data_IF_596965493360
#
_entry.id   IF_596965493360
#
_cell.length_a   1.000
_cell.length_b   1.000
_cell.length_c   1.000
_cell.angle_alpha   90.00
_cell.angle_beta   90.00
_cell.angle_gamma   90.00
#
_symmetry.space_group_name_H-M   'P 1'
#
loop_
_entity.id
_entity.type
_entity.pdbx_description
1 polymer ?
#
# COMPACT_ATOMS: atom_id res chain seq x y z
N UNK A 1 4.66 -9.54 9.40
CA UNK A 1 4.44 -7.47 9.56
C UNK A 1 5.77 -6.85 9.84
N UNK A 2 5.91 -5.71 9.42
CA UNK A 2 7.34 -4.90 9.69
C UNK A 2 6.88 -4.33 10.96
N UNK A 3 7.43 -4.59 12.06
CA UNK A 3 7.69 -3.47 13.21
C UNK A 3 9.11 -2.26 12.51
N UNK A 4 8.24 -1.62 13.94
CA UNK A 4 9.39 -0.08 13.88
C UNK A 4 10.73 -0.73 14.65
N UNK A 5 12.09 -0.39 13.77
CA UNK A 5 13.31 -1.12 14.41
C UNK A 5 13.66 -0.30 15.59
N UNK A 6 14.83 -0.85 16.20
CA UNK A 6 15.01 -0.15 18.10
C UNK A 6 15.24 1.45 17.66
N UNK A 7 15.75 1.73 16.14
CA UNK A 7 16.14 3.22 16.00
C UNK A 7 14.94 4.42 15.70
N UNK A 8 14.33 3.51 15.09
CA UNK A 8 12.66 4.05 14.68
C UNK A 8 11.79 4.60 15.87
N UNK A 9 11.81 3.03 16.69
CA UNK A 9 11.06 3.47 18.05
C UNK A 9 11.56 4.88 18.59
N UNK A 10 12.44 5.43 19.01
CA UNK A 10 13.13 6.15 19.69
C UNK A 10 13.30 7.39 18.86
N UNK A 11 13.49 7.14 17.47
CA UNK A 11 13.16 8.72 16.81
C UNK A 11 11.56 8.76 16.74
N UNK A 12 10.80 8.08 16.84
CA UNK A 12 9.38 8.20 17.12
C UNK A 12 8.86 9.01 18.39
N UNK A 13 9.74 8.56 19.51
CA UNK A 13 9.56 9.41 20.36
C UNK A 13 9.87 10.23 21.11
N UNK A 14 11.06 10.83 20.23
CA UNK A 14 11.35 11.76 20.37
C UNK A 14 11.01 12.84 19.61
N UNK A 15 10.36 12.75 18.11
CA UNK A 15 9.24 13.05 17.86
C UNK A 15 8.42 13.88 18.55
N UNK A 16 7.45 12.85 19.14
CA UNK A 16 6.54 13.43 20.35
C UNK A 16 7.23 13.77 21.68
N UNK A 17 8.78 13.93 22.15
CA UNK A 17 8.77 14.26 23.36
C UNK A 17 7.88 15.31 24.19
N UNK A 18 8.01 16.67 23.51
CA UNK A 18 7.01 17.42 24.32
C UNK A 18 5.74 17.34 24.83
N UNK A 19 5.18 16.27 24.06
CA UNK A 19 3.35 15.98 24.46
C UNK A 19 3.74 14.61 25.77
N UNK A 20 4.83 13.86 25.49
CA UNK A 20 5.57 12.31 26.42
C UNK A 20 5.73 13.12 27.86
N UNK A 21 6.81 14.82 27.94
CA UNK A 21 7.30 15.53 28.82
C UNK A 21 6.36 15.81 29.46
N UNK A 22 5.19 16.54 29.02
CA UNK A 22 4.28 16.77 29.81
C UNK A 22 3.31 15.79 30.52
N UNK A 23 3.21 14.64 30.32
CA UNK A 23 2.51 13.60 31.14
C UNK A 23 3.37 12.99 31.69
N UNK A 24 4.93 13.36 31.70
CA UNK A 24 5.11 12.90 33.02
C UNK A 24 5.08 14.04 34.18
N UNK A 25 5.07 15.26 34.17
CA UNK A 25 4.72 16.03 35.00
C UNK A 25 4.57 15.76 36.35
N UNK A 26 3.07 14.87 36.09
CA UNK A 26 2.43 14.57 37.31
C UNK A 26 2.89 13.25 37.81
N UNK A 27 4.16 12.85 37.76
CA UNK A 27 5.05 11.98 38.81
C UNK A 27 5.59 12.74 39.75
N UNK A 28 5.83 14.12 39.35
CA UNK A 28 6.52 14.42 40.84
C UNK A 28 5.70 14.70 41.84
N UNK A 29 4.25 14.47 41.88
CA UNK A 29 3.64 14.48 42.99
C UNK A 29 2.97 13.14 43.40
N UNK A 30 2.96 11.97 42.08
CA UNK A 30 2.68 10.64 42.44
C UNK A 30 3.85 9.82 42.22
N UNK A 31 4.67 9.42 42.62
CA UNK A 31 5.75 8.40 42.31
C UNK A 31 5.43 7.48 42.25
N UNK A 32 4.39 6.87 42.87
CA UNK A 32 3.34 5.33 42.63
C UNK A 32 3.54 4.98 41.38
N UNK A 33 3.05 6.24 40.44
CA UNK A 33 2.91 5.85 38.56
C UNK A 33 4.26 5.61 38.25
N UNK A 34 5.32 5.79 39.15
CA UNK A 34 6.46 5.54 38.32
C UNK A 34 7.02 4.34 38.32
N UNK A 35 6.65 3.53 39.06
CA UNK A 35 7.58 1.96 39.20
C UNK A 35 8.06 1.58 37.79
N UNK A 36 7.80 1.34 36.86
CA UNK A 36 8.06 0.66 36.05
C UNK A 36 9.24 1.57 34.53
N UNK A 37 8.98 3.08 35.03
CA UNK A 37 9.78 4.21 34.52
C UNK A 37 10.98 4.18 35.37
N UNK A 38 10.87 4.24 36.30
CA UNK A 38 12.31 4.28 37.75
C UNK A 38 12.75 3.39 37.05
N UNK A 39 12.59 2.26 36.80
CA UNK A 39 13.51 0.19 36.66
C UNK A 39 14.00 1.06 35.21
N UNK A 40 13.96 1.81 34.50
CA UNK A 40 14.60 2.28 33.26
C UNK A 40 15.76 3.10 33.90
N UNK A 41 16.26 3.16 35.08
CA UNK A 41 17.13 4.44 35.32
C UNK A 41 17.98 3.81 36.08
N UNK A 42 19.26 4.51 36.63
CA UNK A 42 19.99 3.73 37.55
C UNK A 42 19.57 3.99 38.94
N UNK A 43 20.06 3.32 39.63
CA UNK A 43 19.27 3.22 41.35
C UNK A 43 19.36 4.47 41.70
N UNK A 44 18.73 4.90 43.00
CA UNK A 44 18.10 5.73 43.15
C UNK A 44 18.24 7.23 42.26
N UNK A 45 18.32 7.01 40.99
CA UNK A 45 18.22 8.46 40.09
C UNK A 45 16.80 9.05 40.05
N UNK A 46 15.80 8.62 39.60
CA UNK A 46 14.72 8.78 40.11
C UNK A 46 14.12 9.76 41.53
N UNK A 47 14.59 9.21 42.44
CA UNK A 47 14.45 9.76 43.45
C UNK A 47 15.67 11.16 43.70
N UNK A 48 16.76 11.29 42.87
CA UNK A 48 17.49 12.04 43.38
C UNK A 48 17.05 13.33 42.58
N UNK A 49 16.58 12.79 41.17
CA UNK A 49 15.39 14.20 39.98
C UNK A 49 14.29 14.99 40.97
N UNK A 50 13.85 14.14 41.87
CA UNK A 50 12.57 14.82 43.06
C UNK A 50 12.92 15.40 44.07
N UNK A 51 14.28 15.13 44.20
CA UNK A 51 14.73 16.48 44.87
C UNK A 51 15.51 17.28 44.56
N UNK A 52 16.03 17.30 43.62
CA UNK A 52 16.99 18.28 42.85
C UNK A 52 16.25 19.41 41.83
N UNK A 53 14.87 18.83 41.65
CA UNK A 53 13.84 19.61 40.44
C UNK A 53 13.23 20.56 41.53
N UNK A 54 13.30 22.10 40.92
CA UNK A 54 12.13 22.80 42.24
C UNK A 54 11.07 22.95 41.32
N UNK A 55 10.23 22.77 40.09
CA UNK A 55 9.17 22.56 39.92
C UNK A 55 8.87 20.92 38.49
N UNK A 56 7.61 20.85 38.56
CA UNK A 56 6.90 19.61 37.82
C UNK A 56 7.58 19.51 36.47
N UNK A 57 8.08 20.97 36.10
CA UNK A 57 8.35 21.22 34.47
C UNK A 57 9.83 20.79 34.63
N UNK A 58 10.36 21.19 35.38
CA UNK A 58 12.20 20.78 35.34
C UNK A 58 12.23 19.30 35.62
N UNK A 59 11.22 19.17 36.58
CA UNK A 59 11.73 17.51 36.56
C UNK A 59 10.82 16.67 35.67
N UNK A 60 10.00 17.06 35.35
CA UNK A 60 9.46 16.33 33.78
C UNK A 60 10.64 15.89 32.68
N UNK A 61 10.94 17.73 32.11
CA UNK A 61 12.39 17.31 31.12
C UNK A 61 13.71 17.11 31.69
N UNK A 62 14.48 16.97 32.88
CA UNK A 62 14.89 15.90 33.39
C UNK A 62 15.27 14.43 33.43
N UNK A 63 13.78 14.33 33.44
CA UNK A 63 12.82 12.73 33.92
C UNK A 63 13.24 12.39 32.41
N UNK A 64 12.67 13.07 30.98
CA UNK A 64 12.87 12.58 30.08
C UNK A 64 14.40 12.45 29.46
N UNK A 65 14.96 13.61 29.56
CA UNK A 65 16.58 13.30 29.20
C UNK A 65 17.23 11.74 29.97
N UNK A 66 17.23 11.66 31.39
CA UNK A 66 17.65 10.61 31.77
C UNK A 66 16.67 9.26 31.19
N UNK A 67 16.05 9.44 31.09
CA UNK A 67 14.82 8.22 30.30
C UNK A 67 15.69 7.94 28.63
N UNK A 68 15.75 8.69 28.24
CA UNK A 68 16.32 9.00 26.43
C UNK A 68 18.18 8.75 26.81
N UNK A 69 18.53 8.68 27.87
CA UNK A 69 19.98 8.24 27.70
C UNK A 69 20.56 7.16 28.51
N UNK A 70 19.26 6.94 28.99
CA UNK A 70 19.43 5.08 29.56
C UNK A 70 20.39 4.01 29.06
N UNK A 71 21.03 3.35 29.28
CA UNK A 71 20.93 2.29 28.66
C UNK A 71 20.27 1.10 28.93
N UNK A 72 19.06 1.21 29.10
CA UNK A 72 17.93 0.19 28.75
C UNK A 72 17.01 0.88 27.92
N UNK A 73 17.54 2.28 27.18
CA UNK A 73 16.55 2.84 26.19
C UNK A 73 16.52 1.64 24.90
N UNK A 74 16.36 0.82 24.50
CA UNK A 74 15.85 -0.29 23.97
C UNK A 74 14.37 -0.91 24.12
N UNK A 75 13.93 -1.03 25.76
CA UNK A 75 12.98 -1.10 26.30
C UNK A 75 11.67 -0.10 26.33
N UNK A 76 12.65 1.34 26.22
CA UNK A 76 11.66 2.52 26.81
C UNK A 76 10.23 2.80 25.89
N UNK A 77 10.47 2.34 24.79
CA UNK A 77 9.30 2.82 23.50
C UNK A 77 8.11 1.80 24.39
N UNK A 78 8.24 0.92 25.09
CA UNK A 78 7.28 -0.26 25.55
C UNK A 78 6.96 -0.17 26.44
N UNK A 79 7.60 0.95 27.39
CA UNK A 79 7.42 1.50 28.51
C UNK A 79 6.41 2.24 28.62
N UNK A 80 7.18 3.23 28.00
CA UNK A 80 6.44 4.21 27.48
C UNK A 80 5.01 4.84 27.01
N UNK A 81 4.60 3.51 26.08
CA UNK A 81 3.22 3.43 25.48
C UNK A 81 2.44 2.46 26.89
N UNK A 82 2.73 1.84 27.71
CA UNK A 82 2.29 1.28 28.43
C UNK A 82 1.99 2.16 29.72
N UNK A 83 3.00 3.16 29.78
CA UNK A 83 2.42 4.35 30.86
C UNK A 83 1.10 5.30 30.15
N UNK A 84 1.57 5.69 29.21
CA UNK A 84 1.07 6.21 28.31
C UNK A 84 -0.70 6.04 27.99
N UNK A 85 -0.99 4.54 27.84
CA UNK A 85 -1.68 3.31 28.13
C UNK A 85 -2.70 3.59 29.08
N UNK A 86 -2.43 4.47 30.19
CA UNK A 86 -2.71 4.96 32.02
C UNK A 86 -3.25 6.59 32.01
N UNK A 87 -2.42 6.61 31.35
CA UNK A 87 -2.55 8.87 31.44
C UNK A 87 -2.89 9.58 30.48
N UNK A 88 -2.56 8.95 29.36
CA UNK A 88 -3.28 9.62 27.95
C UNK A 88 -3.71 8.49 26.89
N UNK A 89 -4.63 8.43 26.37
CA UNK A 89 -4.90 6.87 25.96
C UNK A 89 -5.14 7.40 24.30
N UNK A 90 -5.52 9.02 23.96
CA UNK A 90 -5.27 9.32 23.03
C UNK A 90 -3.96 9.69 22.45
N UNK A 91 -2.90 9.81 22.97
CA UNK A 91 -1.14 9.63 22.98
C UNK A 91 -0.98 8.37 22.65
N UNK A 92 -1.03 7.67 23.57
CA UNK A 92 -1.07 6.16 23.03
C UNK A 92 -1.58 5.84 22.13
N UNK A 93 -2.91 6.26 21.92
CA UNK A 93 -3.55 5.35 20.57
C UNK A 93 -2.76 6.03 19.32
N UNK A 94 -2.24 7.72 19.36
CA UNK A 94 -1.89 8.25 17.85
C UNK A 94 -0.33 7.36 17.97
N UNK A 95 0.56 7.16 18.52
CA UNK A 95 1.57 6.65 19.09
C UNK A 95 1.49 5.41 18.32
N UNK A 96 0.28 4.42 18.79
CA UNK A 96 0.67 3.17 17.96
C UNK A 96 -0.25 2.95 16.97
N UNK A 97 -1.05 3.53 16.56
CA UNK A 97 -1.24 4.56 14.74
C UNK A 97 0.11 4.51 14.48
N UNK A 98 0.60 5.31 15.06
CA UNK A 98 1.81 5.84 13.83
C UNK A 98 3.04 4.68 13.76
N UNK A 99 3.11 3.54 14.54
CA UNK A 99 3.70 2.65 14.28
C UNK A 99 3.25 1.99 13.77
N UNK A 100 1.82 1.10 13.66
CA UNK A 100 1.19 0.14 12.89
C UNK A 100 0.87 0.15 11.40
N UNK A 101 0.65 1.49 11.23
CA UNK A 101 -0.81 1.87 10.26
C UNK A 101 0.71 2.22 9.06
N UNK A 102 2.29 2.20 9.27
CA UNK A 102 3.16 2.81 8.44
C UNK A 102 4.07 1.97 7.66
N UNK A 103 3.34 0.89 6.90
CA UNK A 103 3.65 -0.06 5.75
C UNK A 103 3.37 1.34 4.84
N UNK A 104 2.42 1.77 4.70
CA UNK A 104 1.34 3.11 3.56
C UNK A 104 2.23 4.22 3.22
N UNK A 105 2.24 5.21 4.40
CA UNK A 105 3.19 6.25 4.47
C UNK A 105 4.58 5.90 4.30
N UNK A 106 5.37 5.12 4.42
CA UNK A 106 6.75 4.60 4.95
C UNK A 106 7.41 5.67 5.42
N UNK A 107 6.74 6.03 5.90
CA UNK A 107 7.37 7.13 7.63
C UNK A 107 8.15 6.65 7.94
N UNK A 108 8.54 5.35 8.12
CA UNK A 108 9.56 4.58 8.94
C UNK A 108 11.11 5.14 8.10
N UNK A 109 11.26 5.64 6.39
CA UNK A 109 11.90 6.48 5.74
C UNK A 109 12.46 7.66 6.71
N UNK A 110 11.48 8.45 7.38
CA UNK A 110 11.41 9.45 8.16
C UNK A 110 12.13 9.59 9.03
N UNK A 111 11.35 8.92 10.01
CA UNK A 111 12.53 7.79 11.04
C UNK A 111 13.18 7.25 11.60
N UNK A 112 13.86 7.16 10.29
CA UNK A 112 15.45 6.83 9.94
C UNK A 112 16.35 7.37 9.36
N UNK A 113 15.86 8.70 9.46
CA UNK A 113 16.84 9.79 8.95
C UNK A 113 16.40 11.44 9.68
N UNK A 114 15.76 11.63 10.72
CA UNK A 114 15.00 12.14 11.33
C UNK A 114 15.42 13.69 11.24
N UNK A 115 17.00 13.77 11.11
CA UNK A 115 18.13 14.76 11.05
C UNK A 115 18.35 14.94 9.74
N UNK A 116 17.89 14.74 8.81
CA UNK A 116 17.93 14.90 7.90
C UNK A 116 16.81 15.86 7.52
N UNK A 117 15.35 15.30 7.02
CA UNK A 117 14.82 15.34 7.13
C UNK A 117 14.43 17.25 7.75
N UNK A 118 14.91 17.30 8.98
CA UNK A 118 14.65 18.44 9.80
C UNK A 118 15.71 19.56 9.72
N UNK A 119 16.79 19.16 9.32
CA UNK A 119 17.85 20.45 8.65
C UNK A 119 17.16 20.59 7.37
N UNK A 120 16.58 19.72 6.06
CA UNK A 120 16.00 20.37 4.43
C UNK A 120 14.77 20.94 4.34
N UNK A 121 13.65 20.46 5.92
CA UNK A 121 12.71 21.01 5.79
C UNK A 121 12.88 22.81 5.90
N UNK A 122 11.92 23.35 5.07
CA UNK A 122 11.29 24.85 5.00
C UNK A 122 9.77 24.58 5.46
N UNK A 123 9.10 25.37 6.55
CA UNK A 123 7.81 24.46 6.55
C UNK A 123 7.10 25.38 5.59
N UNK A 124 7.47 26.80 5.29
CA UNK A 124 6.11 27.80 4.63
C UNK A 124 6.48 27.13 3.34
N UNK A 125 7.71 26.83 2.53
CA UNK A 125 7.98 26.02 1.28
C UNK A 125 7.06 24.94 1.34
N UNK A 126 7.59 24.01 2.26
CA UNK A 126 6.89 22.66 2.49
C UNK A 126 5.43 22.33 2.35
N UNK A 127 4.68 23.80 3.08
CA UNK A 127 3.45 23.70 3.34
C UNK A 127 2.36 24.36 2.08
N UNK A 128 3.13 25.11 1.37
CA UNK A 128 3.05 25.90 0.15
C UNK A 128 2.68 24.76 -0.73
N UNK A 129 3.83 23.70 -1.07
CA UNK A 129 3.67 22.65 -1.81
C UNK A 129 2.69 21.77 -1.78
N UNK A 130 2.39 21.26 -0.24
CA UNK A 130 1.55 20.13 0.11
C UNK A 130 -0.11 20.82 -0.06
N UNK A 131 0.14 22.06 -0.15
CA UNK A 131 -1.64 23.07 0.00
C UNK A 131 -1.90 22.93 -1.88
N UNK A 132 -1.18 21.98 -2.44
CA UNK A 132 -1.25 22.27 -4.21
C UNK A 132 -2.23 20.65 -4.22
N UNK A 133 -2.04 19.81 -3.71
CA UNK A 133 -2.39 18.75 -3.44
C UNK A 133 -3.30 18.26 -2.71
N UNK A 134 -4.92 18.16 -3.18
CA UNK A 134 -6.43 18.57 -3.06
C UNK A 134 -6.69 17.60 -1.86
N UNK A 135 -6.00 16.38 -1.92
CA UNK A 135 -6.59 15.48 -0.82
C UNK A 135 -5.96 15.76 0.27
N UNK A 136 -5.08 16.57 0.54
CA UNK A 136 -4.13 17.07 1.59
C UNK A 136 -5.01 18.33 2.55
N UNK A 137 -6.40 19.30 1.59
CA UNK A 137 -6.62 20.14 1.88
C UNK A 137 -7.37 20.56 3.62
N UNK A 138 -8.42 19.10 3.94
CA UNK A 138 -8.55 18.79 5.09
C UNK A 138 -7.64 19.10 6.16
N UNK A 139 -6.76 18.06 6.13
CA UNK A 139 -5.21 17.74 7.07
C UNK A 139 -4.66 18.94 7.04
N UNK A 140 -4.05 19.60 6.03
CA UNK A 140 -3.56 21.18 6.26
C UNK A 140 -4.50 22.16 6.74
N UNK A 141 -5.61 22.40 6.54
CA UNK A 141 -6.27 23.48 7.19
C UNK A 141 -6.34 22.85 8.79
N UNK A 142 -6.73 21.52 9.38
CA UNK A 142 -6.20 21.37 10.57
C UNK A 142 -4.54 21.34 11.37
N UNK A 143 -4.10 21.43 10.53
CA UNK A 143 -2.48 21.68 10.57
C UNK A 143 -2.56 23.41 11.34
N UNK A 144 -3.03 23.86 10.09
CA UNK A 144 -2.60 25.19 10.02
C UNK A 144 -3.10 26.33 11.14
N UNK A 145 -4.26 26.04 11.47
CA UNK A 145 -5.20 26.10 12.87
C UNK A 145 -4.85 25.23 13.91
N UNK A 146 -3.55 24.89 14.24
CA UNK A 146 -3.21 24.16 15.24
C UNK A 146 -1.93 24.88 15.51
N UNK A 147 -1.51 25.79 14.38
CA UNK A 147 -0.74 26.44 14.58
C UNK A 147 -0.22 27.64 15.67
N UNK A 148 0.56 27.97 16.63
CA UNK A 148 0.40 29.98 17.06
C UNK A 148 0.75 31.04 15.84
N UNK A 149 0.30 32.06 16.20
CA UNK A 149 1.02 33.09 15.17
C UNK A 149 2.58 32.98 15.75
N UNK A 150 3.45 33.31 16.94
CA UNK A 150 4.42 33.17 17.67
C UNK A 150 4.93 32.14 17.80
N UNK A 151 4.54 30.88 16.56
CA UNK A 151 4.98 29.47 17.31
C UNK A 151 6.48 29.40 16.56
N UNK A 152 7.19 28.99 17.46
CA UNK A 152 9.09 28.29 16.66
C UNK A 152 8.83 27.21 15.52
N UNK A 153 10.03 28.00 14.43
CA UNK A 153 10.20 26.91 13.20
C UNK A 153 10.23 25.34 13.76
N UNK A 154 11.28 25.22 14.87
CA UNK A 154 11.13 23.86 15.25
C UNK A 154 10.27 22.93 16.00
N UNK A 155 9.25 23.54 16.18
CA UNK A 155 7.80 23.31 17.31
C UNK A 155 7.11 22.94 15.39
N UNK A 156 6.85 23.75 14.41
CA UNK A 156 6.40 23.50 13.33
C UNK A 156 6.93 22.43 12.50
N UNK A 157 7.99 22.50 12.47
CA UNK A 157 8.52 21.07 11.75
C UNK A 157 8.12 20.10 12.21
N UNK A 158 8.33 19.75 13.60
CA UNK A 158 8.06 18.79 14.76
C UNK A 158 6.41 18.02 14.36
N UNK A 159 5.49 19.29 14.18
CA UNK A 159 3.85 19.00 13.90
C UNK A 159 4.04 18.83 12.56
N UNK A 160 4.64 19.55 11.88
CA UNK A 160 4.59 18.70 10.15
C UNK A 160 5.23 17.77 9.73
N UNK A 161 6.38 17.13 10.70
CA UNK A 161 6.61 15.28 10.54
C UNK A 161 5.16 15.07 10.93
N UNK A 162 4.94 15.09 12.24
CA UNK A 162 4.04 14.19 12.96
C UNK A 162 2.95 13.72 12.39
N UNK A 163 2.41 15.06 11.36
CA UNK A 163 1.05 15.15 10.18
C UNK A 163 1.15 13.90 8.86
N UNK A 164 2.86 13.84 8.87
CA UNK A 164 2.86 13.25 7.53
C UNK A 164 1.85 11.71 7.28
N UNK A 165 2.18 10.84 8.52
CA UNK A 165 1.06 9.57 8.38
C UNK A 165 -0.46 9.83 8.06
N UNK A 166 -0.80 11.15 8.33
CA UNK A 166 -2.00 11.32 8.47
C UNK A 166 -2.28 11.45 6.77
N UNK A 167 -1.06 12.60 6.12
CA UNK A 167 -1.55 12.53 4.87
C UNK A 167 -1.39 10.92 3.65
N UNK A 168 -1.59 10.12 4.55
CA UNK A 168 -1.60 8.53 3.45
C UNK A 168 -0.30 8.13 2.45
N UNK A 169 -0.87 7.79 1.99
CA UNK A 169 0.19 6.81 1.07
C UNK A 169 1.24 7.20 0.16
N UNK A 170 1.66 8.61 -0.27
CA UNK A 170 2.09 9.33 -1.30
C UNK A 170 2.99 9.71 0.05
N UNK A 171 2.70 10.54 1.16
CA UNK A 171 2.91 11.80 1.79
C UNK A 171 4.41 11.80 1.66
N UNK A 172 5.28 10.93 2.01
CA UNK A 172 6.45 10.81 2.18
C UNK A 172 7.43 11.30 0.67
N UNK A 173 6.46 10.57 -0.13
CA UNK A 173 7.31 11.51 -1.69
C UNK A 173 6.94 12.55 -1.87
N UNK A 174 5.29 13.09 -1.67
CA UNK A 174 4.99 14.50 -1.57
C UNK A 174 5.92 15.25 -0.18
N UNK A 175 6.84 15.00 0.75
CA UNK A 175 7.58 15.52 1.54
C UNK A 175 9.27 15.52 1.16
N UNK A 176 9.84 14.42 0.13
CA UNK A 176 10.48 14.53 -0.24
C UNK A 176 10.72 15.66 -1.69
N UNK A 177 9.55 15.76 -2.22
CA UNK A 177 9.45 16.75 -3.36
C UNK A 177 9.21 18.09 -2.83
N UNK A 178 8.89 18.27 -1.90
CA UNK A 178 8.71 19.86 -1.14
C UNK A 178 10.19 19.84 -0.28
N UNK A 179 11.11 19.37 -0.35
CA UNK A 179 12.11 19.54 0.29
C UNK A 179 13.45 19.45 -0.83
N UNK A 180 12.90 18.82 -2.56
CA UNK A 180 13.83 18.50 -3.00
C UNK A 180 15.19 19.61 -3.69
N UNK A 181 13.98 20.92 -4.39
CA UNK A 181 14.40 21.87 -4.64
C UNK A 181 14.93 22.75 -3.24
N UNK A 182 15.16 22.73 -2.53
CA UNK A 182 15.72 23.31 -1.46
C UNK A 182 17.20 23.68 -1.28
N UNK A 183 17.93 22.63 -1.62
CA UNK A 183 19.37 22.62 -1.84
C UNK A 183 20.24 21.78 -2.37
N UNK A 184 21.09 21.61 -3.12
CA UNK A 184 21.83 20.49 -3.49
C UNK A 184 22.01 18.96 -2.62
N UNK A 185 22.38 19.62 -1.19
CA UNK A 185 22.30 18.89 -0.62
C UNK A 185 20.67 18.35 0.12
N UNK A 186 19.81 18.47 -0.16
CA UNK A 186 18.44 17.82 -0.28
C UNK A 186 18.25 16.83 -1.38
N UNK A 187 18.43 17.55 -2.46
CA UNK A 187 18.17 16.82 -3.70
C UNK A 187 19.35 15.22 -3.82
N UNK A 188 20.81 15.54 -3.08
CA UNK A 188 21.56 14.72 -3.34
C UNK A 188 20.98 13.56 -1.69
N UNK A 189 20.50 13.69 -1.21
CA UNK A 189 19.41 13.02 0.10
C UNK A 189 18.62 12.33 -0.44
N UNK A 190 17.70 13.29 -1.09
CA UNK A 190 16.69 12.35 -1.69
C UNK A 190 16.93 11.31 -2.68
N UNK A 191 17.79 11.84 -3.33
CA UNK A 191 18.23 10.33 -4.50
C UNK A 191 18.69 9.25 -3.79
N UNK A 192 19.66 9.48 -3.24
CA UNK A 192 20.07 8.65 -1.80
C UNK A 192 18.98 7.61 -1.26
N UNK A 193 17.62 8.45 -0.78
CA UNK A 193 16.72 7.58 -0.78
C UNK A 193 15.86 6.64 -1.31
N UNK A 194 15.72 7.53 -2.69
CA UNK A 194 14.90 7.25 -3.88
C UNK A 194 15.86 7.16 -4.89
N UNK A 195 16.71 6.49 -5.71
CA UNK A 195 17.11 6.80 -6.89
C UNK A 195 16.44 7.07 -8.08
N UNK A 196 16.92 8.33 -8.76
CA UNK A 196 15.89 8.40 -9.94
C UNK A 196 14.45 9.37 -9.41
N UNK A 197 14.62 9.78 -8.39
CA UNK A 197 13.51 10.35 -7.62
C UNK A 197 12.67 11.23 -8.14
N UNK A 198 13.00 11.90 -9.33
CA UNK A 198 11.99 12.87 -9.67
C UNK A 198 11.33 12.63 -10.96
N UNK A 199 11.44 10.95 -12.04
CA UNK A 199 11.06 10.60 -12.88
C UNK A 199 10.17 9.60 -11.92
N UNK A 200 10.47 9.19 -10.71
CA UNK A 200 9.94 8.36 -10.09
C UNK A 200 8.45 9.26 -9.32
N UNK A 201 8.87 10.50 -8.73
CA UNK A 201 7.34 11.15 -8.40
C UNK A 201 6.64 11.80 -9.52
N UNK A 202 7.24 11.94 -10.59
CA UNK A 202 6.33 12.36 -12.03
C UNK A 202 4.94 11.00 -12.16
N UNK A 203 5.89 10.11 -11.30
CA UNK A 203 4.62 8.78 -12.33
C UNK A 203 3.82 8.65 -10.97
N UNK A 204 3.80 8.94 -9.55
CA UNK A 204 3.10 8.78 -8.51
C UNK A 204 2.01 10.47 -9.00
N UNK A 205 2.66 11.56 -9.55
CA UNK A 205 1.88 12.73 -9.89
C UNK A 205 0.99 12.27 -10.50
N UNK A 206 1.38 11.61 -11.51
CA UNK A 206 0.75 11.41 -12.85
C UNK A 206 -0.58 9.88 -12.57
N UNK A 207 -0.02 9.17 -11.59
CA UNK A 207 -1.06 8.51 -11.18
C UNK A 207 -2.08 9.07 -10.33
N UNK A 208 -1.87 10.23 -9.42
CA UNK A 208 -2.77 10.90 -9.07
C UNK A 208 -4.01 11.22 -9.33
N UNK A 209 -3.77 11.81 -10.99
CA UNK A 209 -4.87 12.05 -11.63
C UNK A 209 -5.19 11.30 -12.64
N UNK A 210 -4.64 9.90 -12.54
CA UNK A 210 -5.00 8.75 -13.68
C UNK A 210 -4.50 7.40 -12.81
N UNK A 211 -5.32 6.70 -12.29
CA UNK A 211 -5.43 5.75 -11.32
C UNK A 211 -4.90 4.60 -12.12
N UNK A 212 -3.53 3.74 -11.86
CA UNK A 212 -3.41 2.24 -12.97
C UNK A 212 -4.64 1.52 -13.06
N UNK A 213 -5.42 0.93 -11.97
CA UNK A 213 -6.60 0.40 -11.49
C UNK A 213 -6.55 -0.49 -10.44
N UNK A 214 -7.15 -1.93 -10.42
CA UNK A 214 -7.03 -2.89 -9.11
C UNK A 214 -7.27 -3.86 -9.73
N UNK A 215 -6.02 -4.73 -9.50
CA UNK A 215 -6.51 -6.44 -9.43
C UNK A 215 -7.34 -6.77 -8.35
N UNK A 216 -8.20 -8.13 -8.48
CA UNK A 216 -9.14 -8.33 -7.54
C UNK A 216 -8.88 -9.75 -7.86
N UNK A 217 -8.03 -10.29 -6.77
CA UNK A 217 -8.09 -11.93 -7.04
C UNK A 217 -9.38 -12.71 -6.14
N UNK A 218 -10.14 -13.85 -6.45
CA UNK A 218 -10.96 -14.33 -6.11
C UNK A 218 -10.44 -15.60 -5.66
N UNK A 219 -10.33 -16.00 -4.75
CA UNK A 219 -9.93 -16.91 -4.39
C UNK A 219 -10.90 -18.17 -4.48
N UNK A 220 -10.85 -19.84 -4.84
CA UNK A 220 -11.51 -20.74 -4.82
C UNK A 220 -12.46 -20.97 -3.88
N UNK A 221 -13.79 -21.07 -3.82
CA UNK A 221 -14.68 -21.44 -3.09
C UNK A 221 -15.59 -19.95 -2.73
N UNK A 222 -15.19 -18.79 -3.15
CA UNK A 222 -15.52 -17.83 -3.02
C UNK A 222 -16.31 -17.51 -3.85
N UNK A 223 -17.39 -16.54 -3.95
CA UNK A 223 -18.34 -15.56 -4.83
C UNK A 223 -17.70 -14.52 -5.24
N UNK A 224 -17.52 -14.16 -6.44
CA UNK A 224 -16.71 -13.11 -7.12
C UNK A 224 -17.78 -11.85 -6.79
N UNK A 225 -19.08 -11.70 -6.68
CA UNK A 225 -20.05 -10.42 -5.94
C UNK A 225 -19.12 -10.78 -4.12
N UNK A 226 -19.15 -11.61 -3.50
CA UNK A 226 -18.36 -11.29 -2.41
C UNK A 226 -16.99 -10.77 -2.31
N UNK A 227 -16.61 -11.12 -3.24
CA UNK A 227 -14.97 -10.27 -3.41
C UNK A 227 -15.07 -9.19 -3.68
N UNK A 228 -16.08 -8.64 -4.71
CA UNK A 228 -16.34 -6.97 -5.17
C UNK A 228 -16.83 -6.40 -4.34
N UNK A 229 -18.10 -6.90 -3.67
CA UNK A 229 -18.71 -6.06 -2.63
C UNK A 229 -18.02 -5.08 -1.88
N UNK A 230 -17.80 -3.57 -2.04
CA UNK A 230 -17.06 -3.10 -0.96
C UNK A 230 -17.49 -2.86 0.76
N UNK A 231 -18.56 -3.63 1.11
CA UNK A 231 -19.23 -3.99 2.53
C UNK A 231 -18.80 -5.03 2.61
N UNK A 232 -18.34 -6.20 2.63
CA UNK A 232 -17.98 -7.62 2.72
C UNK A 232 -16.37 -7.27 2.81
N UNK A 233 -15.80 -8.04 4.26
CA UNK A 233 -14.30 -8.13 4.67
C UNK A 233 -13.21 -8.79 3.87
N UNK A 234 -14.00 -9.84 2.53
CA UNK A 234 -13.10 -9.86 1.57
C UNK A 234 -12.76 -9.00 0.41
N UNK A 235 -13.25 -8.02 0.42
CA UNK A 235 -13.00 -6.91 -0.40
C UNK A 235 -11.72 -6.43 -0.74
N UNK A 236 -11.16 -6.09 0.69
CA UNK A 236 -10.10 -5.60 1.08
C UNK A 236 -8.70 -6.48 0.71
N UNK A 237 -9.13 -7.86 1.05
CA UNK A 237 -8.18 -9.32 1.38
C UNK A 237 -7.54 -9.16 0.48
N UNK A 238 -8.24 -9.34 -1.16
CA UNK A 238 -8.20 -9.88 -2.43
C UNK A 238 -7.51 -8.88 -3.45
N UNK A 239 -7.64 -7.55 -2.90
CA UNK A 239 -7.51 -6.31 -3.92
C UNK A 239 -5.57 -6.53 -3.59
N UNK A 240 -5.20 -5.91 -4.86
CA UNK A 240 -4.07 -5.62 -5.26
C UNK A 240 -3.94 -4.29 -6.42
N UNK A 241 -3.34 -3.32 -5.56
CA UNK A 241 -3.94 -1.89 -6.50
C UNK A 241 -2.68 -1.82 -7.06
N UNK A 242 -2.62 -1.64 -8.62
CA UNK A 242 -1.63 -1.14 -9.61
C UNK A 242 -0.97 -0.35 -9.63
N UNK A 243 -0.88 0.51 -8.76
CA UNK A 243 -0.48 1.76 -8.34
C UNK A 243 1.13 1.86 -7.94
N UNK A 244 2.10 2.36 -8.95
CA UNK A 244 3.77 2.72 -8.58
C UNK A 244 3.93 2.42 -7.44
N UNK A 245 3.67 2.50 -6.62
CA UNK A 245 4.36 2.16 -4.86
C UNK A 245 3.86 0.69 -4.62
N UNK A 246 3.08 -0.30 -5.36
CA UNK A 246 2.61 -1.56 -4.87
C UNK A 246 2.88 -2.25 -6.15
N UNK A 247 3.61 -1.44 -7.59
CA UNK A 247 4.38 -1.69 -8.95
C UNK A 247 5.29 -0.82 -9.39
N UNK A 248 6.09 -0.38 -8.78
CA UNK A 248 7.33 0.51 -9.36
C UNK A 248 7.85 -0.04 -11.05
N UNK A 249 7.82 0.40 -11.94
CA UNK A 249 8.70 0.05 -12.97
C UNK A 249 9.84 -0.66 -13.17
N UNK A 250 9.69 -2.08 -13.51
CA UNK A 250 11.08 -3.04 -13.93
C UNK A 250 12.49 -1.94 -13.84
N UNK A 251 12.81 -0.78 -14.29
CA UNK A 251 13.63 -0.06 -13.86
C UNK A 251 14.33 0.20 -12.88
N UNK A 252 13.21 0.09 -11.96
CA UNK A 252 13.54 0.71 -10.33
C UNK A 252 13.61 -0.43 -9.40
N UNK A 253 12.82 -1.64 -9.79
CA UNK A 253 12.81 -2.93 -8.83
C UNK A 253 12.59 -4.24 -10.24
N UNK A 254 13.43 -4.90 -10.03
CA UNK A 254 13.94 -6.10 -11.25
C UNK A 254 13.05 -7.42 -10.68
N UNK A 255 12.28 -7.61 -9.00
CA UNK A 255 11.83 -8.68 -9.17
C UNK A 255 10.09 -8.25 -8.14
N UNK A 256 9.40 -7.07 -8.60
CA UNK A 256 8.49 -6.54 -8.32
C UNK A 256 7.55 -7.70 -8.76
N UNK A 257 5.87 -7.56 -8.42
CA UNK A 257 4.79 -8.51 -8.86
C UNK A 257 4.65 -8.00 -10.46
N UNK A 258 4.86 -7.24 -11.01
CA UNK A 258 4.64 -7.56 -12.32
C UNK A 258 5.46 -8.21 -13.02
N UNK A 259 6.89 -8.58 -12.58
CA UNK A 259 7.87 -9.47 -13.02
C UNK A 259 7.20 -10.89 -11.98
N UNK A 260 6.65 -11.39 -11.37
CA UNK A 260 6.33 -12.74 -10.79
C UNK A 260 5.22 -12.77 -11.53
N UNK A 261 4.06 -12.01 -11.79
CA UNK A 261 2.76 -12.25 -12.85
C UNK A 261 3.06 -12.89 -14.37
N UNK A 262 4.24 -11.96 -14.73
CA UNK A 262 4.75 -12.38 -15.76
C UNK A 262 5.59 -13.40 -15.64
N UNK A 263 6.77 -13.92 -14.91
CA UNK A 263 7.08 -15.48 -14.38
C UNK A 263 6.23 -15.81 -14.30
N UNK A 264 4.60 -16.19 -13.79
CA UNK A 264 3.78 -17.18 -13.44
C UNK A 264 2.92 -17.06 -14.73
N UNK A 265 2.93 -16.52 -15.88
CA UNK A 265 2.40 -16.88 -17.54
C UNK A 265 3.24 -17.89 -18.22
N UNK A 266 3.09 -19.32 -17.22
CA UNK A 266 3.82 -20.52 -18.08
C UNK A 266 2.51 -21.06 -18.60
N UNK A 267 2.13 -21.19 -19.66
CA UNK A 267 1.62 -22.17 -20.63
C UNK A 267 0.40 -21.56 -21.54
N UNK A 268 -0.53 -20.65 -20.59
CA UNK A 268 -2.03 -19.85 -21.90
C UNK A 268 -2.67 -18.94 -21.14
N UNK A 269 -3.23 -18.08 -21.66
CA UNK A 269 -3.60 -17.07 -21.37
C UNK A 269 -4.85 -16.97 -22.15
N UNK A 270 -6.14 -16.41 -20.65
CA UNK A 270 -7.68 -16.15 -21.77
C UNK A 270 -7.56 -14.93 -21.12
N UNK A 271 -7.68 -13.66 -21.95
CA UNK A 271 -8.24 -12.36 -21.90
C UNK A 271 -9.60 -11.86 -22.76
N UNK A 272 -10.66 -11.91 -21.59
CA UNK A 272 -11.96 -11.69 -22.09
C UNK A 272 -12.17 -10.40 -21.84
N UNK A 273 -13.13 -9.40 -22.88
CA UNK A 273 -13.76 -8.25 -23.49
C UNK A 273 -15.49 -8.60 -23.15
N UNK A 274 -15.84 -7.49 -22.88
CA UNK A 274 -17.77 -8.03 -22.98
C UNK A 274 -17.96 -7.07 -24.35
N UNK A 275 -17.48 -6.69 -24.88
CA UNK A 275 -17.61 -6.49 -26.53
C UNK A 275 -16.30 -6.58 -27.41
N UNK A 276 -16.69 -6.47 -28.84
CA UNK A 276 -15.89 -7.02 -29.84
C UNK A 276 -15.11 -5.61 -30.19
N UNK A 277 -15.67 -4.76 -30.18
CA UNK A 277 -15.27 -3.36 -30.39
C UNK A 277 -13.63 -3.10 -29.33
N UNK A 278 -13.83 -3.09 -28.21
CA UNK A 278 -12.51 -3.66 -26.71
C UNK A 278 -11.51 -4.27 -27.15
N UNK A 279 -12.03 -5.55 -28.23
CA UNK A 279 -10.92 -6.64 -28.50
C UNK A 279 -10.26 -6.40 -28.83
N UNK A 280 -10.36 -5.60 -29.93
CA UNK A 280 -9.08 -5.28 -30.89
C UNK A 280 -8.12 -4.27 -30.05
N UNK A 281 -8.59 -3.21 -29.48
CA UNK A 281 -8.04 -2.34 -28.61
C UNK A 281 -7.14 -2.75 -27.62
N UNK A 282 -7.65 -4.24 -26.86
CA UNK A 282 -7.07 -4.87 -25.82
C UNK A 282 -5.60 -5.88 -26.08
N UNK A 283 -6.36 -6.54 -27.60
CA UNK A 283 -5.17 -7.52 -28.43
C UNK A 283 -3.92 -6.55 -28.90
N UNK A 284 -4.14 -4.93 -29.42
CA UNK A 284 -3.17 -4.32 -29.82
C UNK A 284 -2.58 -3.67 -28.77
N UNK A 285 -2.88 -3.77 -27.54
CA UNK A 285 -1.96 -3.47 -26.48
C UNK A 285 -1.02 -4.27 -26.09
N UNK A 286 -1.97 -5.59 -25.59
CA UNK A 286 -1.32 -6.55 -25.43
C UNK A 286 -0.26 -7.21 -26.65
N UNK A 287 -0.38 -7.27 -27.38
CA UNK A 287 1.00 -7.00 -28.44
C UNK A 287 1.85 -6.14 -28.27
N UNK A 288 1.91 -4.44 -28.40
CA UNK A 288 2.62 -4.02 -28.49
C UNK A 288 3.91 -4.45 -27.18
N UNK A 289 2.91 -4.84 -25.68
CA UNK A 289 3.64 -5.11 -24.49
C UNK A 289 4.57 -7.04 -24.95
N UNK A 290 3.76 -7.93 -25.34
CA UNK A 290 4.10 -8.95 -25.07
C UNK A 290 4.63 -9.89 -26.34
N UNK A 291 4.47 -9.22 -27.44
CA UNK A 291 5.05 -9.79 -29.21
C UNK A 291 6.84 -10.09 -29.17
N UNK A 292 7.23 -9.61 -28.60
CA UNK A 292 8.80 -10.09 -28.17
C UNK A 292 8.86 -11.27 -27.56
N UNK A 293 7.74 -11.86 -26.92
CA UNK A 293 7.99 -13.23 -26.27
C UNK A 293 6.94 -14.09 -26.13
N UNK A 294 5.78 -13.25 -26.23
CA UNK A 294 4.61 -14.75 -26.57
C UNK A 294 3.79 -13.93 -27.89
N UNK A 295 2.90 -15.19 -28.46
CA UNK A 295 1.64 -14.72 -29.34
C UNK A 295 0.81 -15.05 -29.00
N UNK A 296 0.09 -13.38 -29.47
CA UNK A 296 -1.26 -12.85 -29.29
C UNK A 296 -2.12 -12.85 -30.09
N UNK A 297 -3.09 -13.88 -29.70
CA UNK A 297 -4.45 -13.53 -31.25
C UNK A 297 -5.38 -13.25 -30.24
N UNK A 298 -6.28 -12.59 -31.56
CA UNK A 298 -7.73 -12.14 -31.20
C UNK A 298 -8.45 -13.04 -31.71
N UNK A 299 -9.70 -13.59 -31.14
CA UNK A 299 -11.10 -14.24 -31.02
C UNK A 299 -12.08 -13.46 -31.44
N UNK A 300 -12.91 -14.05 -32.83
CA UNK A 300 -14.49 -12.70 -32.92
C UNK A 300 -15.25 -14.16 -33.07
N UNK A 301 -16.14 -14.47 -32.72
CA UNK A 301 -17.24 -15.48 -33.33
C UNK A 301 -17.45 -15.31 -35.00
N UNK A 302 -17.32 -13.86 -35.21
CA UNK A 302 -17.12 -13.94 -36.64
C UNK A 302 -16.36 -14.42 -38.16
N UNK A 303 -15.30 -14.83 -36.75
CA UNK A 303 -13.83 -15.40 -37.35
C UNK A 303 -14.07 -16.23 -37.89
N UNK A 304 -14.87 -17.59 -38.20
CA UNK A 304 -15.20 -18.83 -38.27
C UNK A 304 -13.80 -19.79 -38.28
N UNK A 305 -12.98 -19.69 -37.52
CA UNK A 305 -11.79 -20.28 -36.82
C UNK A 305 -11.54 -21.12 -36.39
N UNK A 306 -10.92 -22.36 -36.58
CA UNK A 306 -10.90 -23.51 -35.53
C UNK A 306 -10.24 -23.30 -34.36
N UNK A 307 -11.37 -22.73 -32.88
CA UNK A 307 -11.02 -21.62 -31.87
C UNK A 307 -9.78 -22.66 -31.00
N UNK A 308 -10.41 -23.88 -30.87
CA UNK A 308 -9.36 -25.11 -30.00
C UNK A 308 -7.80 -25.17 -30.87
N UNK A 309 -7.88 -24.89 -31.60
CA UNK A 309 -6.13 -25.67 -32.62
C UNK A 309 -5.75 -23.77 -32.63
N UNK A 310 -6.22 -23.12 -32.60
CA UNK A 310 -5.69 -21.64 -31.96
C UNK A 310 -5.45 -21.30 -30.47
N UNK A 311 -6.25 -22.12 -29.56
CA UNK A 311 -5.91 -21.94 -28.27
C UNK A 311 -4.60 -22.95 -27.68
N UNK A 312 -4.40 -24.32 -28.62
CA UNK A 312 -3.54 -24.66 -28.58
C UNK A 312 -2.23 -24.15 -29.08
N UNK A 313 -2.55 -23.45 -30.00
CA UNK A 313 -1.04 -22.44 -30.29
C UNK A 313 -0.47 -21.28 -29.92
N UNK A 314 -1.81 -20.40 -29.20
CA UNK A 314 -0.81 -19.30 -29.07
C UNK A 314 -1.09 -19.44 -27.19
N UNK A 315 -0.39 -18.36 -27.11
CA UNK A 315 0.36 -18.14 -25.67
C UNK A 315 -0.38 -17.38 -25.04
N UNK A 316 -1.32 -16.39 -25.77
CA UNK A 316 -3.07 -15.72 -25.30
C UNK A 316 -3.63 -15.23 -26.15
N UNK A 317 -4.77 -15.49 -25.76
CA UNK A 317 -6.23 -15.63 -26.83
C UNK A 317 -7.09 -14.13 -25.68
N UNK A 318 -7.34 -13.04 -26.96
CA UNK A 318 -8.02 -12.48 -26.25
C UNK A 318 -9.13 -12.60 -27.46
N UNK A 319 -10.51 -12.38 -26.19
CA UNK A 319 -11.58 -13.16 -26.84
C UNK A 319 -13.15 -12.57 -26.59
N UNK A 320 -14.21 -12.53 -26.47
CA UNK A 320 -15.71 -12.37 -25.87
C UNK A 320 -15.56 -13.83 -24.65
N UNK A 321 -16.30 -13.36 -23.96
CA UNK A 321 -16.86 -14.50 -22.88
C UNK A 321 -17.59 -15.71 -24.13
N UNK A 322 -18.90 -15.27 -24.62
CA UNK A 322 -19.74 -15.90 -24.73
C UNK A 322 -19.09 -16.59 -26.24
N UNK A 323 -18.18 -16.61 -26.45
CA UNK A 323 -17.01 -17.49 -27.50
C UNK A 323 -16.43 -18.66 -26.82
N UNK A 324 -16.54 -18.77 -25.80
CA UNK A 324 -15.47 -19.82 -24.80
C UNK A 324 -16.85 -19.97 -24.22
N UNK A 325 -17.90 -19.65 -23.73
CA UNK A 325 -18.75 -20.47 -23.38
C UNK A 325 -19.64 -21.62 -24.61
N UNK A 326 -19.57 -21.21 -25.79
CA UNK A 326 -20.29 -21.25 -26.72
C UNK A 326 -19.37 -22.84 -27.13
N UNK A 327 -18.01 -22.76 -27.28
CA UNK A 327 -17.21 -23.25 -26.79
C UNK A 327 -17.40 -24.89 -25.73
N UNK A 328 -17.61 -24.86 -24.91
CA UNK A 328 -17.93 -25.49 -23.67
C UNK A 328 -18.83 -26.09 -24.01
N UNK A 329 -20.31 -25.71 -24.47
CA UNK A 329 -21.80 -25.97 -24.48
C UNK A 329 -21.53 -27.22 -25.72
N UNK A 330 -21.13 -26.48 -27.20
CA UNK A 330 -20.25 -27.30 -27.88
C UNK A 330 -20.30 -29.09 -27.62
N UNK A 331 -19.03 -29.54 -26.42
CA UNK A 331 -19.36 -31.12 -26.25
C UNK A 331 -20.01 -31.23 -25.72
N UNK A 332 -21.19 -30.56 -24.71
CA UNK A 332 -22.24 -31.01 -23.86
C UNK A 332 -23.21 -31.89 -25.15
N UNK A 333 -23.15 -31.16 -26.06
CA UNK A 333 -24.56 -31.40 -26.86
C UNK A 333 -24.05 -32.62 -28.09
N UNK A 334 -22.98 -33.19 -28.03
CA UNK A 334 -22.51 -34.36 -29.14
C UNK A 334 -22.24 -35.74 -28.60
N UNK A 335 -23.85 -36.08 -28.55
CA UNK A 335 -23.70 -37.87 -28.26
C UNK A 335 -23.79 -38.48 -30.09
N UNK A 336 -22.81 -37.66 -30.98
CA UNK A 336 -22.15 -38.60 -32.00
C UNK A 336 -20.78 -39.24 -31.72
N UNK A 337 -20.53 -40.66 -31.76
CA UNK A 337 -19.64 -41.01 -31.60
C UNK A 337 -18.26 -41.02 -32.45
N UNK A 338 -17.63 -39.61 -32.34
CA UNK A 338 -16.38 -39.48 -32.56
C UNK A 338 -15.64 -39.50 -31.71
N UNK A 339 -15.26 -40.90 -30.95
CA UNK A 339 -14.38 -41.04 -30.13
C UNK A 339 -12.47 -40.93 -30.28
N UNK A 340 -12.36 -39.15 -30.98
CA UNK A 340 -11.36 -38.75 -30.97
C UNK A 340 -10.90 -37.12 -30.58
N UNK A 341 -12.37 -36.94 -30.35
CA UNK A 341 -12.49 -35.56 -30.10
C UNK A 341 -12.19 -34.94 -28.36
N UNK A 342 -11.08 -34.53 -27.89
CA UNK A 342 -10.81 -34.34 -26.28
C UNK A 342 -11.57 -33.02 -25.81
N UNK A 343 -12.47 -33.36 -25.11
CA UNK A 343 -13.46 -32.10 -24.33
C UNK A 343 -12.53 -31.06 -24.17
N UNK A 344 -12.75 -30.04 -24.31
CA UNK A 344 -12.47 -28.35 -23.90
C UNK A 344 -12.54 -28.50 -22.48
N UNK A 345 -11.60 -28.08 -21.78
CA UNK A 345 -11.46 -27.87 -20.61
C UNK A 345 -11.22 -26.37 -20.28
N UNK A 346 -11.61 -25.81 -19.14
CA UNK A 346 -10.84 -24.41 -18.83
C UNK A 346 -9.59 -24.65 -18.42
N UNK A 347 -9.17 -25.48 -18.04
CA UNK A 347 -8.11 -25.34 -17.52
C UNK A 347 -6.74 -25.64 -18.31
N UNK A 348 -6.79 -25.65 -18.93
CA UNK A 348 -6.21 -25.78 -20.99
C UNK A 348 -5.73 -23.98 -20.29
N UNK A 349 -6.00 -22.89 -19.55
CA UNK A 349 -5.70 -21.75 -19.67
C UNK A 349 -5.20 -21.71 -18.44
N UNK A 350 -3.77 -21.16 -17.69
CA UNK A 350 -3.11 -21.18 -16.68
C UNK A 350 -3.40 -19.63 -15.60
N UNK A 351 -3.94 -19.07 -16.87
CA UNK A 351 -5.00 -17.90 -16.62
C UNK A 351 -5.78 -17.23 -17.25
N UNK A 352 -6.97 -17.07 -16.83
CA UNK A 352 -8.46 -16.17 -17.32
C UNK A 352 -7.85 -14.63 -16.70
N UNK A 353 -8.47 -13.68 -17.52
CA UNK A 353 -8.36 -11.89 -17.08
C UNK A 353 -10.14 -11.81 -17.76
N UNK A 354 -11.03 -11.33 -16.39
CA UNK A 354 -12.15 -10.65 -16.91
C UNK A 354 -11.98 -8.96 -17.60
N UNK A 355 -11.87 -8.56 -18.18
CA UNK A 355 -12.12 -7.01 -18.49
C UNK A 355 -13.63 -6.39 -18.34
N UNK A 356 -13.59 -5.45 -17.64
CA UNK A 356 -15.12 -5.12 -16.86
C UNK A 356 -15.91 -6.66 -15.73
N UNK A 357 -14.76 -6.89 -14.92
CA UNK A 357 -15.16 -7.65 -14.50
C UNK A 357 -16.25 -7.24 -13.38
N UNK A 358 -16.85 -6.01 -13.19
CA UNK A 358 -18.17 -6.22 -13.07
C UNK A 358 -19.74 -6.46 -13.58
N UNK A 359 -19.12 -6.89 -14.63
CA UNK A 359 -20.09 -7.79 -15.32
C UNK A 359 -20.73 -8.62 -15.28
N UNK A 360 -19.86 -9.43 -14.19
CA UNK A 360 -19.99 -10.82 -13.97
C UNK A 360 -21.37 -10.98 -13.28
N UNK A 361 -22.23 -10.69 -13.44
CA UNK A 361 -24.00 -10.69 -12.37
C UNK A 361 -24.82 -11.60 -13.46
N UNK A 362 -26.13 -12.00 -12.27
CA UNK A 362 -26.61 -12.68 -13.44
C UNK A 362 -26.50 -14.16 -14.08
N UNK A 363 -27.34 -13.97 -15.31
CA UNK A 363 -27.10 -15.21 -16.20
C UNK A 363 -26.07 -14.30 -17.55
N UNK A 364 -25.45 -13.34 -17.19
CA UNK A 364 -24.14 -12.99 -18.21
C UNK A 364 -23.11 -13.83 -18.18
N UNK A 365 -22.54 -14.50 -19.78
CA UNK A 365 -21.34 -14.56 -19.88
C UNK A 365 -20.22 -15.32 -19.49
N UNK A 366 -20.31 -14.25 -18.20
CA UNK A 366 -19.01 -13.68 -17.34
C UNK A 366 -19.06 -14.99 -16.51
N UNK A 367 -20.44 -14.93 -15.79
CA UNK A 367 -21.09 -15.23 -14.49
C UNK A 367 -21.21 -17.04 -15.16
N UNK A 368 -21.81 -17.50 -16.17
CA UNK A 368 -21.41 -19.30 -16.54
C UNK A 368 -20.02 -19.62 -16.56
N UNK A 369 -19.27 -18.54 -17.38
CA UNK A 369 -17.52 -18.79 -16.86
C UNK A 369 -17.14 -19.25 -15.34
N UNK A 370 -17.88 -18.16 -14.91
CA UNK A 370 -17.06 -18.23 -13.34
C UNK A 370 -17.96 -19.14 -12.60
N UNK A 371 -19.29 -19.85 -13.11
CA UNK A 371 -19.81 -20.66 -12.59
C UNK A 371 -18.51 -22.06 -12.99
N UNK A 372 -18.64 -22.47 -14.20
CA UNK A 372 -17.93 -23.07 -15.05
C UNK A 372 -16.37 -23.75 -14.13
N UNK A 373 -15.79 -22.14 -14.13
CA UNK A 373 -14.30 -22.31 -13.31
C UNK A 373 -14.36 -23.01 -11.84
N UNK A 374 -15.79 -22.54 -11.07
CA UNK A 374 -15.87 -23.26 -9.64
C UNK A 374 -16.09 -24.60 -9.77
N UNK A 375 -16.57 -25.22 -10.95
CA UNK A 375 -17.18 -26.53 -10.84
C UNK A 375 -16.04 -27.59 -11.05
N UNK A 376 -15.31 -27.07 -11.68
CA UNK A 376 -13.88 -27.26 -12.49
C UNK A 376 -12.75 -27.71 -11.35
N UNK A 377 -13.23 -26.77 -10.24
CA UNK A 377 -12.43 -26.10 -9.51
C UNK A 377 -12.83 -27.23 -7.80
N UNK A 378 -13.81 -28.01 -8.54
CA UNK A 378 -13.81 -29.38 -7.08
C UNK A 378 -12.60 -30.42 -7.53
N UNK A 379 -11.61 -30.08 -8.53
CA UNK A 379 -11.10 -30.80 -9.00
C UNK A 379 -9.07 -30.67 -8.30
N UNK A 380 -9.23 -29.16 -9.33
CA UNK A 380 -7.90 -28.11 -9.60
C UNK A 380 -7.50 -27.27 -10.42
N UNK A 381 -7.56 -26.07 -9.89
CA UNK A 381 -6.95 -24.61 -10.56
C UNK A 381 -7.30 -23.71 -10.13
N UNK A 382 -6.37 -22.21 -9.95
CA UNK A 382 -6.92 -20.91 -10.03
C UNK A 382 -7.13 -19.64 -10.93
N UNK A 383 -8.03 -18.73 -10.64
CA UNK A 383 -8.33 -17.95 -11.29
C UNK A 383 -8.02 -16.35 -10.63
N UNK A 384 -7.55 -15.64 -11.51
CA UNK A 384 -7.50 -13.87 -11.46
C UNK A 384 -8.30 -12.91 -12.17
N UNK A 385 -9.02 -11.76 -11.17
CA UNK A 385 -10.10 -11.17 -11.79
C UNK A 385 -9.07 -9.54 -11.85
N UNK A 386 -9.36 -8.80 -12.98
CA UNK A 386 -8.55 -7.27 -13.41
C UNK A 386 -10.32 -6.60 -13.52
N UNK A 387 -9.88 -5.50 -13.04
CA UNK A 387 -10.83 -4.50 -12.96
C UNK A 387 -9.92 -3.30 -13.39
N UNK A 388 -10.47 -2.77 -14.89
CA UNK A 388 -10.05 -1.34 -14.96
C UNK A 388 -11.35 -0.58 -14.87
N UNK A 389 -11.02 0.68 -14.67
CA UNK A 389 -11.73 1.63 -14.02
C UNK A 389 -11.43 2.83 -15.32
N UNK A 390 -12.19 3.38 -16.10
CA UNK A 390 -12.48 4.40 -16.66
C UNK A 390 -12.09 5.69 -15.31
#
# INVERSE_FOLDING_TARGET
MALLNPKQKLALLQLYSPEITRRLTPLYYASELSSALAELLDSNKFQELCLDCTTEVDFSEKLWEALMSSPMKHVLYETILNYLSTVDIDLHSMLCLVSEKDKRSQFSKVLSNVEQFWNFIDVDVSIAFLKKISCYNDVISALEKSWREDEDENTKKRVLLRTIPLFGYHAIYDLMRSIYDNSEGAAAFVNKLCPDFLRYYELIDKERNSPRGVITFCPVGLSVQDVINPETPFSKKYKFNLNYQDLPPASLDRDNVTTRLLKSIDDRVLFMTPNTIILDQQATTLRRFLNHQYEVFAARGSDNIPLRDVIAAKDVLVSTPQLIVNLLKSDESSESDDLVRTAFELTTFTMMVFDECHSTVKNSPYADLAAAVLAVEYSTASAVLMQHRF
#
